data_IF_412705043615
#
_entry.id   IF_412705043615
#
_cell.length_a   1.000
_cell.length_b   1.000
_cell.length_c   1.000
_cell.angle_alpha   90.00
_cell.angle_beta   90.00
_cell.angle_gamma   90.00
#
_symmetry.space_group_name_H-M   'P 1'
#
loop_
_entity.id
_entity.type
_entity.pdbx_description
1 polymer ?
#
# COMPACT_ATOMS: atom_id res chain seq x y z
N UNK A 1 28.52 -17.56 -69.62
CA UNK A 1 27.40 -18.72 -68.59
C UNK A 1 26.69 -18.53 -67.58
N UNK A 2 25.78 -18.60 -67.20
CA UNK A 2 25.15 -18.81 -66.11
C UNK A 2 25.52 -18.11 -64.70
N UNK A 3 24.18 -16.56 -64.59
CA UNK A 3 23.21 -16.92 -63.97
C UNK A 3 23.16 -17.38 -62.38
N UNK A 4 23.02 -17.06 -61.32
CA UNK A 4 21.90 -17.33 -60.42
C UNK A 4 22.00 -16.05 -59.58
N UNK A 5 20.60 -15.56 -60.09
CA UNK A 5 20.11 -15.05 -59.00
C UNK A 5 19.22 -15.54 -57.51
N UNK A 6 19.81 -14.94 -56.56
CA UNK A 6 19.02 -15.13 -55.46
C UNK A 6 18.06 -13.93 -54.87
N UNK A 7 16.76 -13.94 -54.81
CA UNK A 7 15.88 -12.93 -54.58
C UNK A 7 16.39 -13.28 -52.59
N UNK A 8 16.58 -11.69 -52.35
CA UNK A 8 15.77 -11.84 -51.24
C UNK A 8 14.50 -11.26 -50.84
N UNK A 9 13.77 -11.91 -50.59
CA UNK A 9 12.41 -11.02 -50.79
C UNK A 9 12.24 -9.97 -49.10
N UNK A 10 11.67 -8.73 -49.64
CA UNK A 10 11.73 -8.04 -48.61
C UNK A 10 10.80 -8.03 -47.24
N UNK A 11 10.63 -8.64 -46.70
CA UNK A 11 10.06 -8.08 -44.99
C UNK A 11 11.07 -7.61 -44.00
N UNK A 12 10.82 -5.94 -44.27
CA UNK A 12 10.79 -4.71 -43.50
C UNK A 12 9.60 -5.45 -42.25
N UNK A 13 9.75 -6.14 -41.19
CA UNK A 13 9.20 -6.05 -40.00
C UNK A 13 9.44 -4.83 -39.20
N UNK A 14 9.18 -3.93 -39.47
CA UNK A 14 9.15 -2.55 -38.67
C UNK A 14 9.23 -2.85 -37.56
N UNK A 15 10.31 -2.99 -36.23
CA UNK A 15 9.96 -2.87 -34.71
C UNK A 15 9.38 -1.52 -34.57
N UNK A 16 8.27 -1.64 -34.48
CA UNK A 16 7.58 -0.22 -34.30
C UNK A 16 7.86 -0.55 -32.45
N UNK A 17 8.75 0.35 -32.22
CA UNK A 17 8.36 0.43 -30.51
C UNK A 17 7.38 1.08 -29.64
N UNK A 18 6.42 0.04 -29.48
CA UNK A 18 5.60 0.35 -28.05
C UNK A 18 6.47 0.90 -26.83
N UNK A 19 7.08 1.90 -27.42
CA UNK A 19 6.96 3.32 -26.13
C UNK A 19 5.74 3.18 -25.66
N UNK A 20 5.41 2.15 -24.72
CA UNK A 20 3.58 2.68 -24.04
C UNK A 20 4.13 3.92 -23.26
N UNK A 21 3.97 4.77 -23.72
CA UNK A 21 3.62 6.51 -23.27
C UNK A 21 3.25 5.93 -21.82
N UNK A 22 4.08 5.89 -20.93
CA UNK A 22 3.71 6.00 -19.50
C UNK A 22 3.39 7.75 -19.15
N UNK A 23 2.17 7.66 -19.15
CA UNK A 23 1.52 8.81 -18.92
C UNK A 23 1.97 9.42 -17.08
N UNK A 24 2.71 9.70 -17.68
CA UNK A 24 3.42 10.66 -16.13
C UNK A 24 2.30 11.21 -15.37
N UNK A 25 1.69 10.52 -14.53
CA UNK A 25 0.66 11.10 -13.80
C UNK A 25 1.28 11.53 -13.15
N UNK A 26 0.34 13.00 -13.25
CA UNK A 26 0.33 14.40 -12.15
C UNK A 26 0.54 13.98 -11.14
N UNK A 27 1.37 14.59 -10.27
CA UNK A 27 1.59 14.32 -8.96
C UNK A 27 0.20 14.86 -8.28
N UNK A 28 -0.55 13.86 -7.82
CA UNK A 28 -1.28 14.26 -6.60
C UNK A 28 -0.97 15.07 -5.63
N UNK A 29 -1.88 16.00 -5.16
CA UNK A 29 -1.33 16.97 -4.16
C UNK A 29 -1.74 15.54 -3.03
N UNK A 30 -0.91 15.50 -2.13
CA UNK A 30 -0.94 14.65 -0.60
C UNK A 30 -2.50 14.35 0.02
N UNK A 31 -3.08 15.95 0.18
CA UNK A 31 -4.46 15.70 0.53
C UNK A 31 -5.66 14.77 -0.47
N UNK A 32 -5.24 15.34 -1.60
CA UNK A 32 -5.97 14.42 -2.81
C UNK A 32 -5.88 12.49 -2.83
N UNK A 33 -4.73 12.54 -2.16
CA UNK A 33 -3.90 10.93 -2.27
C UNK A 33 -4.62 10.45 -1.23
N UNK A 34 -4.77 11.06 -0.29
CA UNK A 34 -5.53 10.50 1.09
C UNK A 34 -6.99 10.25 1.00
N UNK A 35 -7.78 10.95 0.25
CA UNK A 35 -9.04 10.84 0.22
C UNK A 35 -9.23 9.99 -1.15
N UNK A 36 -8.31 9.82 -1.78
CA UNK A 36 -8.47 8.97 -2.70
C UNK A 36 -8.31 7.25 -2.75
N UNK A 37 -7.36 7.16 -1.08
CA UNK A 37 -6.82 5.70 -1.14
C UNK A 37 -7.88 5.01 -1.22
N UNK A 38 -7.81 4.04 -1.99
CA UNK A 38 -8.77 2.74 -2.55
C UNK A 38 -9.23 1.87 -1.16
N UNK A 39 -10.62 2.01 -0.91
CA UNK A 39 -11.28 0.58 -0.01
C UNK A 39 -11.16 -0.38 0.16
N UNK A 40 -11.35 -1.25 1.21
CA UNK A 40 -11.22 -2.71 1.13
C UNK A 40 -12.74 -2.79 0.18
N UNK A 41 -12.81 -4.16 -0.55
CA UNK A 41 -13.92 -4.76 -0.97
C UNK A 41 -14.98 -4.66 0.13
N UNK A 42 -16.21 -4.74 -0.14
CA UNK A 42 -17.41 -4.93 0.57
C UNK A 42 -17.93 -6.06 1.14
N UNK A 43 -17.76 -7.03 -0.09
CA UNK A 43 -18.20 -8.67 -0.20
C UNK A 43 -16.42 -9.43 -0.55
N UNK A 44 -17.23 -10.66 -0.62
CA UNK A 44 -15.88 -12.04 -0.98
C UNK A 44 -15.39 -12.31 -2.16
N UNK A 45 -16.58 -12.12 -3.21
CA UNK A 45 -16.14 -12.26 -4.43
C UNK A 45 -15.97 -11.21 -4.95
N UNK A 46 -15.89 -10.21 -4.89
CA UNK A 46 -14.80 -8.81 -5.15
C UNK A 46 -13.52 -8.82 -4.67
N UNK A 47 -13.23 -8.94 -3.50
CA UNK A 47 -12.12 -9.04 -2.81
C UNK A 47 -11.14 -10.68 -3.71
N UNK A 48 -11.89 -11.90 -4.18
CA UNK A 48 -10.99 -12.38 -4.72
C UNK A 48 -11.22 -12.21 -5.77
N UNK A 49 -11.62 -11.67 -6.37
CA UNK A 49 -11.71 -11.02 -8.20
C UNK A 49 -10.63 -10.25 -7.96
N UNK A 50 -10.11 -9.10 -7.15
CA UNK A 50 -8.85 -8.70 -6.80
C UNK A 50 -7.98 -9.27 -6.97
N UNK A 51 -7.55 -10.39 -7.06
CA UNK A 51 -6.40 -11.46 -6.77
C UNK A 51 -5.99 -12.19 -8.21
N UNK A 52 -5.15 -11.95 -9.11
CA UNK A 52 -4.57 -13.32 -9.82
C UNK A 52 -3.29 -13.15 -9.40
N UNK A 53 -2.42 -14.61 -9.41
CA UNK A 53 -1.31 -15.46 -9.02
C UNK A 53 -0.87 -14.32 -8.47
N UNK A 54 -1.54 -14.46 -7.01
CA UNK A 54 -0.74 -14.06 -5.85
C UNK A 54 -0.92 -12.34 -5.44
N UNK A 55 -1.16 -11.89 -6.74
CA UNK A 55 -1.22 -9.97 -7.21
C UNK A 55 -2.26 -9.23 -6.87
N UNK A 56 -1.93 -8.50 -6.59
CA UNK A 56 -3.56 -7.38 -6.38
C UNK A 56 -3.61 -6.87 -7.96
N UNK A 57 -4.55 -7.16 -8.85
CA UNK A 57 -4.70 -6.93 -10.20
C UNK A 57 -5.79 -5.93 -10.22
N UNK A 58 -6.35 -5.09 -9.13
CA UNK A 58 -7.99 -4.16 -9.42
C UNK A 58 -6.94 -2.86 -10.14
N UNK A 59 -7.79 -2.36 -10.62
CA UNK A 59 -7.19 -1.38 -11.22
C UNK A 59 -7.01 -0.15 -10.75
N UNK A 60 -7.66 0.22 -10.08
CA UNK A 60 -7.91 1.61 -8.93
C UNK A 60 -7.02 1.66 -8.04
N UNK A 61 -6.71 0.17 -7.56
CA UNK A 61 -5.14 -0.11 -6.55
C UNK A 61 -4.35 0.34 -7.56
N UNK A 62 -3.89 -0.25 -8.14
CA UNK A 62 -2.65 -0.48 -9.42
C UNK A 62 -2.37 1.59 -9.72
N UNK A 63 -3.67 1.46 -10.23
CA UNK A 63 -3.20 3.41 -10.15
C UNK A 63 -3.21 4.10 -9.15
N UNK A 64 -3.73 3.66 -7.85
CA UNK A 64 -3.09 4.74 -6.93
C UNK A 64 -1.59 4.19 -6.08
N UNK A 65 -1.22 3.23 -6.57
CA UNK A 65 0.17 2.39 -6.09
C UNK A 65 0.98 3.54 -7.27
N UNK A 66 1.00 3.89 -8.63
CA UNK A 66 1.55 4.32 -9.65
C UNK A 66 2.17 5.77 -8.88
N UNK A 67 0.68 6.80 -8.67
CA UNK A 67 0.56 7.54 -7.98
C UNK A 67 1.51 8.23 -6.94
N UNK A 68 1.22 6.99 -6.21
CA UNK A 68 2.53 6.66 -4.71
C UNK A 68 3.71 7.02 -5.04
N UNK A 69 4.48 5.89 -6.37
CA UNK A 69 5.62 5.70 -6.91
C UNK A 69 6.29 6.89 -7.41
N UNK A 70 5.04 7.98 -8.02
CA UNK A 70 5.18 9.24 -8.60
C UNK A 70 5.62 10.08 -7.44
N UNK A 71 5.07 9.97 -6.75
CA UNK A 71 5.12 11.36 -5.17
C UNK A 71 6.49 10.73 -4.52
N UNK A 72 7.13 9.55 -4.57
CA UNK A 72 7.87 9.15 -4.14
C UNK A 72 8.92 10.00 -4.39
N UNK A 73 9.05 9.78 -6.01
CA UNK A 73 9.94 10.38 -7.04
C UNK A 73 10.06 11.65 -6.69
N UNK A 74 8.87 12.42 -6.88
CA UNK A 74 8.80 13.52 -6.30
C UNK A 74 9.67 14.31 -5.38
N UNK A 75 9.37 13.52 -4.53
CA UNK A 75 10.19 13.60 -2.92
C UNK A 75 11.62 13.14 -2.85
N UNK A 76 12.13 12.60 -3.58
CA UNK A 76 13.06 12.04 -4.17
C UNK A 76 13.75 13.05 -4.19
N UNK A 77 14.10 13.76 -5.76
CA UNK A 77 13.98 14.43 -6.53
C UNK A 77 14.52 16.26 -5.59
N UNK A 78 13.41 16.55 -4.45
CA UNK A 78 13.47 17.69 -3.29
C UNK A 78 14.27 17.21 -2.78
N UNK A 79 14.85 16.06 -2.23
CA UNK A 79 15.95 15.47 -1.38
C UNK A 79 16.93 15.43 -2.13
N UNK A 80 17.22 16.18 -3.27
CA UNK A 80 18.64 16.14 -4.01
C UNK A 80 19.00 14.74 -4.38
N UNK A 81 18.05 13.52 -5.05
CA UNK A 81 18.20 12.66 -5.41
C UNK A 81 18.52 11.44 -4.70
N UNK A 82 17.79 11.15 -3.71
CA UNK A 82 18.16 10.81 -2.85
C UNK A 82 16.89 10.67 -2.08
N UNK A 83 16.55 9.20 -0.93
CA UNK A 83 15.12 8.87 -0.33
C UNK A 83 15.44 9.65 1.13
N UNK A 84 14.75 10.38 1.30
CA UNK A 84 14.53 10.87 2.94
C UNK A 84 14.76 10.20 3.51
N UNK A 85 15.37 10.60 5.04
CA UNK A 85 15.85 10.10 6.56
C UNK A 85 14.51 10.16 6.53
N UNK A 86 13.66 9.17 6.88
CA UNK A 86 12.58 9.42 8.30
C UNK A 86 12.78 9.54 9.33
N UNK A 87 12.28 10.05 10.27
CA UNK A 87 12.51 10.27 11.85
C UNK A 87 13.22 11.40 12.47
N UNK A 88 13.77 11.80 12.16
CA UNK A 88 14.87 12.91 12.06
C UNK A 88 14.43 14.02 12.65
N UNK A 89 14.34 14.64 13.51
CA UNK A 89 13.69 15.98 13.74
C UNK A 89 14.64 17.06 13.08
N UNK A 90 14.07 17.93 12.23
CA UNK A 90 15.39 19.14 11.26
C UNK A 90 16.22 19.82 12.38
N UNK A 91 16.86 20.61 11.88
CA UNK A 91 17.52 21.92 12.31
C UNK A 91 16.25 22.91 12.74
N UNK A 92 16.50 23.20 13.68
CA UNK A 92 15.50 24.45 14.48
C UNK A 92 15.93 25.90 13.93
N UNK A 93 17.10 26.14 12.76
CA UNK A 93 17.46 26.96 12.60
C UNK A 93 17.98 27.13 11.45
N UNK A 94 17.19 26.90 10.24
CA UNK A 94 17.43 26.75 8.96
C UNK A 94 17.26 28.08 8.62
N UNK A 95 18.00 29.10 7.72
CA UNK A 95 18.19 30.35 7.63
C UNK A 95 16.99 29.85 6.25
N UNK A 96 15.83 29.73 5.93
CA UNK A 96 15.31 29.45 4.77
C UNK A 96 13.91 30.66 4.86
N UNK A 97 13.23 31.02 4.31
CA UNK A 97 11.76 31.40 3.98
C UNK A 97 10.95 31.20 5.18
N UNK A 98 10.12 32.23 5.76
CA UNK A 98 9.17 32.05 6.97
C UNK A 98 8.29 30.72 6.98
N UNK A 99 7.95 30.44 5.79
CA UNK A 99 6.91 29.37 5.47
C UNK A 99 7.62 28.42 5.53
N UNK A 100 8.70 27.74 5.02
CA UNK A 100 9.51 26.94 5.29
C UNK A 100 9.84 26.85 6.16
N UNK A 101 10.05 27.81 7.48
CA UNK A 101 10.17 27.11 8.72
C UNK A 101 9.18 26.50 9.56
N UNK A 102 8.16 27.45 8.93
CA UNK A 102 7.00 27.21 9.56
C UNK A 102 6.30 25.24 9.16
N UNK A 103 6.77 24.96 7.66
CA UNK A 103 6.44 23.68 7.70
C UNK A 103 7.49 22.79 8.53
N UNK A 104 8.38 23.13 8.81
CA UNK A 104 9.65 22.60 9.20
C UNK A 104 9.39 22.09 10.78
N UNK A 105 8.69 23.29 11.34
CA UNK A 105 7.85 23.35 13.06
C UNK A 105 6.69 22.55 12.90
N UNK A 106 5.97 21.99 11.93
CA UNK A 106 4.74 21.31 11.95
C UNK A 106 5.40 19.69 11.68
N UNK A 107 6.11 19.34 10.69
CA UNK A 107 7.10 18.36 10.69
C UNK A 107 7.16 18.03 12.25
N UNK A 108 8.22 18.38 12.89
CA UNK A 108 8.60 18.45 14.18
C UNK A 108 7.61 18.22 15.29
N UNK A 109 6.58 18.88 15.04
CA UNK A 109 5.31 18.94 15.78
C UNK A 109 5.09 17.07 15.44
N UNK A 110 4.64 17.07 14.25
CA UNK A 110 4.27 15.59 13.88
C UNK A 110 4.90 14.19 14.68
N UNK A 111 6.73 14.36 14.54
CA UNK A 111 7.46 13.94 15.22
C UNK A 111 7.10 13.58 16.30
N UNK A 112 6.95 14.15 17.30
CA UNK A 112 6.88 14.36 18.49
C UNK A 112 5.55 13.87 19.20
N UNK A 113 4.35 14.11 18.13
CA UNK A 113 3.32 13.36 18.42
C UNK A 113 2.98 11.85 17.70
N UNK A 114 3.95 11.75 16.89
CA UNK A 114 3.87 9.93 16.22
C UNK A 114 5.18 8.98 16.31
N UNK A 115 5.71 9.64 17.62
CA UNK A 115 6.91 8.18 18.21
C UNK A 115 6.56 7.15 18.91
N UNK A 116 7.26 6.73 19.18
CA UNK A 116 7.33 5.59 20.16
C UNK A 116 6.14 4.60 19.59
N UNK A 117 5.29 4.24 20.60
CA UNK A 117 4.10 3.72 20.57
C UNK A 117 2.96 4.29 19.90
N UNK A 118 3.65 5.33 19.58
CA UNK A 118 1.99 6.77 18.95
C UNK A 118 1.94 6.40 17.19
N UNK A 119 3.69 6.17 16.83
CA UNK A 119 4.36 5.67 15.44
C UNK A 119 2.65 5.14 14.53
N UNK A 120 2.88 5.44 13.46
CA UNK A 120 1.66 5.08 12.54
C UNK A 120 1.94 4.02 12.42
N UNK A 121 3.17 3.18 11.88
CA UNK A 121 3.16 1.74 11.48
C UNK A 121 2.61 0.75 13.00
N UNK A 122 3.79 1.64 13.94
CA UNK A 122 3.39 0.32 15.26
C UNK A 122 1.86 0.92 15.91
N UNK A 123 1.44 1.73 15.58
CA UNK A 123 -0.50 2.02 16.15
C UNK A 123 -1.13 1.01 15.19
N UNK A 124 -1.07 0.79 13.91
CA UNK A 124 -1.41 0.08 12.57
C UNK A 124 -1.17 -1.33 13.34
N UNK A 125 -0.24 -1.69 13.68
CA UNK A 125 0.31 -3.04 13.63
C UNK A 125 -0.41 -3.99 14.89
N UNK A 126 -0.76 -2.79 15.72
CA UNK A 126 -1.03 -3.16 17.00
C UNK A 126 -2.68 -3.70 17.04
N UNK A 127 -3.02 -2.94 16.09
CA UNK A 127 -4.65 -3.24 15.42
C UNK A 127 -4.73 -4.12 14.82
N UNK A 128 -4.17 -4.30 13.41
CA UNK A 128 -3.83 -5.16 12.61
C UNK A 128 -4.03 -7.14 12.64
N UNK A 129 -2.63 -6.86 14.08
CA UNK A 129 -2.59 -8.39 15.12
C UNK A 129 -3.99 -8.50 15.46
N UNK A 130 -4.74 -7.65 16.47
CA UNK A 130 -5.64 -8.15 17.52
C UNK A 130 -6.37 -8.16 16.02
N UNK A 131 -6.99 -7.66 15.39
CA UNK A 131 -8.18 -8.23 14.07
C UNK A 131 -7.78 -9.39 13.78
N UNK A 132 -6.61 -9.87 13.30
CA UNK A 132 -5.91 -11.08 12.77
C UNK A 132 -5.81 -11.95 14.24
N UNK A 133 -5.76 -12.19 15.75
CA UNK A 133 -6.06 -12.55 16.67
C UNK A 133 -7.71 -12.98 16.70
N UNK A 134 -8.24 -12.12 16.85
CA UNK A 134 -9.79 -12.18 17.06
C UNK A 134 -10.85 -12.93 16.09
N UNK A 135 -10.43 -12.91 14.90
CA UNK A 135 -10.73 -13.56 14.44
C UNK A 135 -9.90 -15.04 13.41
N UNK A 136 -8.91 -15.28 13.90
CA UNK A 136 -8.15 -16.45 13.61
C UNK A 136 -8.17 -17.59 13.95
N UNK A 137 -8.76 -17.53 15.27
CA UNK A 137 -9.37 -19.02 15.97
C UNK A 137 -10.38 -19.85 15.74
N UNK A 138 -11.50 -18.81 15.28
CA UNK A 138 -12.57 -19.33 14.55
C UNK A 138 -12.32 -19.91 13.44
N UNK A 139 -11.75 -18.93 12.22
CA UNK A 139 -11.81 -19.61 10.80
C UNK A 139 -10.54 -20.87 10.91
N UNK A 140 -9.54 -20.58 11.39
CA UNK A 140 -8.93 -22.44 11.74
C UNK A 140 -10.07 -23.19 12.28
N UNK A 141 -10.05 -23.16 13.47
CA UNK A 141 -11.29 -24.55 13.62
C UNK A 141 -12.33 -24.40 12.71
N UNK A 142 -13.16 -23.83 11.73
CA UNK A 142 -13.63 -23.92 10.68
C UNK A 142 -12.86 -24.79 9.66
N UNK A 143 -11.68 -24.21 9.28
CA UNK A 143 -10.89 -24.66 8.20
C UNK A 143 -10.70 -26.26 8.56
N UNK A 144 -10.14 -26.16 9.71
CA UNK A 144 -9.76 -28.17 10.56
C UNK A 144 -10.77 -29.09 10.26
N UNK A 145 -12.01 -28.49 10.04
CA UNK A 145 -13.57 -29.22 9.43
C UNK A 145 -13.79 -29.19 8.18
N UNK A 146 -12.98 -28.10 7.13
CA UNK A 146 -12.90 -28.65 5.89
C UNK A 146 -12.22 -30.10 5.39
N UNK A 147 -12.87 -30.77 4.44
CA UNK A 147 -12.06 -31.53 3.61
C UNK A 147 -11.34 -31.18 2.87
N UNK A 148 -10.01 -31.44 2.65
CA UNK A 148 -8.96 -30.89 2.00
C UNK A 148 -9.16 -31.37 0.75
N UNK A 149 -8.92 -30.19 -0.04
CA UNK A 149 -9.48 -30.35 -1.54
C UNK A 149 -8.29 -29.53 -2.74
N UNK A 150 -8.01 -30.04 -3.56
CA UNK A 150 -7.02 -28.57 -4.43
C UNK A 150 -8.26 -28.09 -4.91
N UNK A 151 -7.48 -26.61 -4.59
CA UNK A 151 -8.50 -25.37 -5.52
C UNK A 151 -8.16 -25.25 -6.75
N UNK A 152 -9.51 -25.36 -7.75
CA UNK A 152 -10.65 -25.41 -7.98
C UNK A 152 -11.08 -26.92 -7.03
N UNK A 153 -11.71 -27.13 -6.45
CA UNK A 153 -12.25 -28.31 -5.48
C UNK A 153 -13.30 -29.01 -6.91
N UNK A 154 -12.69 -29.98 -7.19
CA UNK A 154 -13.66 -30.65 -8.28
C UNK A 154 -14.30 -32.10 -8.21
N UNK A 155 -13.59 -32.32 -6.94
CA UNK A 155 -14.49 -33.91 -6.72
C UNK A 155 -15.72 -33.72 -6.03
N UNK A 156 -16.62 -33.88 -6.65
CA UNK A 156 -18.15 -33.75 -6.05
C UNK A 156 -18.86 -34.29 -4.55
N UNK A 157 -17.47 -35.31 -3.78
CA UNK A 157 -18.05 -35.84 -2.73
C UNK A 157 -17.36 -35.00 -1.61
N UNK A 158 -16.57 -34.52 -1.86
CA UNK A 158 -15.62 -33.55 -0.79
C UNK A 158 -17.02 -31.94 -0.99
N UNK A 159 -17.04 -31.96 -2.17
CA UNK A 159 -18.19 -30.39 -2.36
C UNK A 159 -19.22 -30.78 -1.67
N UNK A 160 -19.68 -31.49 -1.64
CA UNK A 160 -21.13 -32.38 -1.11
C UNK A 160 -21.09 -32.11 0.34
N UNK A 161 -19.94 -32.83 0.79
CA UNK A 161 -19.46 -32.47 2.47
C UNK A 161 -18.82 -31.17 3.10
N UNK A 162 -18.09 -30.62 2.28
CA UNK A 162 -17.99 -29.15 2.29
C UNK A 162 -19.20 -28.24 2.29
N UNK A 163 -19.82 -28.06 1.49
CA UNK A 163 -21.15 -27.31 2.02
C UNK A 163 -21.76 -26.61 2.56
N UNK A 164 -22.00 -27.32 3.65
CA UNK A 164 -22.67 -26.71 4.97
C UNK A 164 -21.92 -25.55 5.67
N UNK A 165 -20.37 -25.84 5.55
CA UNK A 165 -19.12 -25.11 6.07
C UNK A 165 -18.96 -23.96 5.16
N UNK A 166 -19.14 -24.00 4.08
CA UNK A 166 -18.88 -23.61 2.68
C UNK A 166 -19.87 -21.95 3.35
N UNK A 167 -20.67 -22.25 3.47
CA UNK A 167 -21.97 -21.04 3.84
C UNK A 167 -21.35 -20.54 5.15
N UNK A 168 -21.23 -21.32 6.19
CA UNK A 168 -19.99 -20.62 7.39
C UNK A 168 -18.84 -20.02 7.43
N UNK A 169 -18.04 -20.67 5.86
CA UNK A 169 -16.86 -19.95 5.40
C UNK A 169 -17.22 -18.40 4.72
N UNK A 170 -17.88 -18.63 4.19
CA UNK A 170 -18.38 -17.28 3.64
C UNK A 170 -19.06 -15.96 4.80
N UNK A 171 -20.12 -16.79 5.40
CA UNK A 171 -20.16 -15.45 6.50
C UNK A 171 -19.44 -14.93 7.72
N UNK A 172 -17.83 -15.35 7.57
CA UNK A 172 -17.12 -15.62 8.68
C UNK A 172 -15.80 -14.61 7.99
N UNK A 173 -16.06 -14.67 5.91
CA UNK A 173 -15.08 -13.99 5.61
C UNK A 173 -15.56 -12.60 5.66
N UNK A 174 -16.83 -12.65 5.30
CA UNK A 174 -17.87 -11.08 4.83
C UNK A 174 -17.85 -10.50 6.10
N UNK A 175 -18.01 -11.12 7.18
CA UNK A 175 -17.67 -10.43 8.65
C UNK A 175 -16.02 -10.14 9.10
N UNK A 176 -15.16 -10.63 8.46
CA UNK A 176 -14.01 -10.30 8.94
C UNK A 176 -13.40 -9.18 8.11
N UNK A 177 -13.97 -9.22 6.34
CA UNK A 177 -13.89 -8.19 5.71
C UNK A 177 -14.51 -6.80 6.47
N UNK A 178 -15.47 -6.85 6.86
CA UNK A 178 -16.25 -5.67 7.47
C UNK A 178 -15.60 -5.29 8.69
N UNK A 179 -14.62 -5.88 9.18
CA UNK A 179 -14.29 -5.24 10.09
C UNK A 179 -12.60 -4.68 9.91
N UNK A 180 -12.06 -5.10 8.66
CA UNK A 180 -11.11 -4.59 8.25
C UNK A 180 -11.85 -3.09 7.63
N UNK A 181 -12.83 -3.22 6.98
CA UNK A 181 -13.13 -2.03 6.47
C UNK A 181 -13.68 -0.99 7.35
N UNK A 182 -14.12 -1.08 8.49
CA UNK A 182 -14.53 -0.41 9.84
C UNK A 182 -12.65 -0.01 10.25
N UNK A 183 -11.89 -0.63 10.09
CA UNK A 183 -10.55 -0.40 10.67
C UNK A 183 -10.22 0.56 9.72
N UNK A 184 -9.77 0.98 8.27
CA UNK A 184 -9.75 1.04 7.05
C UNK A 184 -10.01 2.69 7.10
N UNK A 185 -11.52 2.76 7.61
CA UNK A 185 -12.32 4.13 7.28
C UNK A 185 -12.05 4.58 9.15
N UNK A 186 -12.07 4.16 9.84
CA UNK A 186 -11.25 4.78 11.26
C UNK A 186 -10.21 5.64 11.30
N UNK A 187 -9.33 4.35 10.63
CA UNK A 187 -7.75 5.31 10.32
C UNK A 187 -7.31 6.05 9.33
N UNK A 188 -8.27 6.46 8.50
CA UNK A 188 -8.60 6.68 7.22
C UNK A 188 -9.05 8.17 7.76
N UNK A 189 -9.86 8.11 8.91
CA UNK A 189 -10.73 9.64 9.06
C UNK A 189 -9.99 10.04 10.16
N UNK A 190 -8.81 9.36 11.20
CA UNK A 190 -7.81 9.85 12.04
C UNK A 190 -6.96 10.58 11.49
N UNK A 191 -6.15 10.14 9.73
CA UNK A 191 -4.97 10.31 9.51
C UNK A 191 -5.28 11.34 8.41
N UNK A 192 -6.09 11.56 7.79
CA UNK A 192 -6.72 12.49 6.70
C UNK A 192 -6.85 13.60 7.37
N UNK A 193 -6.89 14.06 8.75
CA UNK A 193 -6.81 15.77 8.88
C UNK A 193 -5.25 16.07 9.51
N UNK A 194 -4.20 15.10 9.93
CA UNK A 194 -3.10 14.98 9.59
C UNK A 194 -2.84 15.41 7.95
N UNK A 195 -2.64 14.17 7.42
CA UNK A 195 -2.34 14.25 6.35
C UNK A 195 -2.28 16.22 5.78
N UNK A 196 -3.84 16.32 5.51
CA UNK A 196 -4.05 17.36 4.77
C UNK A 196 -3.58 18.89 5.61
N UNK A 197 -3.43 19.13 6.84
CA UNK A 197 -3.00 19.86 7.41
C UNK A 197 -1.43 19.91 7.00
N UNK A 198 -0.64 19.08 7.02
CA UNK A 198 0.76 18.70 6.32
C UNK A 198 0.86 19.30 4.68
N UNK A 199 -0.14 18.74 4.25
CA UNK A 199 -0.44 19.27 2.63
C UNK A 199 -0.28 20.60 2.88
N UNK A 200 -1.04 21.66 3.45
CA UNK A 200 -1.48 22.84 2.94
C UNK A 200 -0.01 23.87 3.44
N UNK A 201 0.36 23.17 4.99
CA UNK A 201 1.89 23.59 5.27
C UNK A 201 3.01 23.45 3.58
N UNK A 202 3.32 22.23 3.41
CA UNK A 202 4.11 22.14 2.45
C UNK A 202 3.69 23.17 1.32
N UNK A 203 2.25 22.95 0.61
CA UNK A 203 1.59 24.01 -0.06
C UNK A 203 2.14 25.78 -0.29
N UNK A 204 2.10 25.51 0.88
CA UNK A 204 2.29 27.52 1.45
C UNK A 204 4.07 27.42 1.40
N UNK A 205 4.60 26.81 0.90
CA UNK A 205 6.12 26.55 0.04
C UNK A 205 6.27 26.94 -0.87
N UNK A 206 5.43 26.87 -2.19
CA UNK A 206 5.49 26.45 -3.17
C UNK A 206 5.91 25.10 -3.52
N UNK A 207 5.59 23.96 -2.67
CA UNK A 207 5.77 22.86 -2.54
C UNK A 207 7.13 22.34 -2.93
N UNK A 208 8.08 23.31 -1.68
CA UNK A 208 9.75 23.59 -1.51
C UNK A 208 10.47 24.30 -2.57
N UNK A 209 9.57 24.79 -3.49
CA UNK A 209 10.34 26.22 -4.43
C UNK A 209 10.78 27.13 -3.59
N UNK A 210 10.39 27.59 -2.52
CA UNK A 210 10.75 28.42 -1.82
C UNK A 210 12.01 28.25 -0.29
N UNK A 211 12.32 26.85 -0.86
CA UNK A 211 13.44 26.37 -0.09
C UNK A 211 14.90 26.98 -0.60
N UNK A 212 15.53 27.65 -0.07
CA UNK A 212 16.46 28.10 -0.70
C UNK A 212 18.20 27.28 -0.11
N UNK A 213 17.56 26.64 1.20
CA UNK A 213 18.68 25.60 1.65
C UNK A 213 18.38 24.41 1.27
N UNK A 214 19.83 23.79 1.20
CA UNK A 214 19.69 22.28 0.70
C UNK A 214 18.83 22.03 2.52
N UNK A 215 19.02 21.73 3.57
CA UNK A 215 18.83 21.58 4.61
C UNK A 215 16.90 22.22 4.79
N UNK A 216 16.78 22.75 4.38
CA UNK A 216 15.06 23.32 4.26
C UNK A 216 14.55 22.24 3.21
N UNK A 217 15.01 22.23 2.16
CA UNK A 217 14.84 20.58 1.15
C UNK A 217 14.28 19.77 1.77
N UNK A 218 15.62 19.54 2.21
CA UNK A 218 15.52 17.97 2.90
C UNK A 218 14.56 17.83 3.65
N UNK A 219 14.54 18.68 4.92
CA UNK A 219 12.91 18.68 6.08
C UNK A 219 11.73 18.66 4.66
N UNK A 220 11.99 19.54 4.35
CA UNK A 220 10.30 19.63 3.65
C UNK A 220 10.37 18.13 2.57
N UNK A 221 11.16 17.30 2.26
CA UNK A 221 11.11 15.85 2.16
C UNK A 221 10.70 15.12 2.54
N UNK A 222 11.42 15.08 3.87
CA UNK A 222 10.88 14.62 4.81
C UNK A 222 10.11 14.53 5.50
N UNK A 223 9.08 15.73 5.39
CA UNK A 223 7.74 15.56 6.13
C UNK A 223 6.61 15.51 4.73
N UNK A 224 6.93 15.48 3.81
CA UNK A 224 5.85 14.91 2.47
C UNK A 224 6.26 13.45 2.65
N UNK A 225 7.42 13.48 2.51
CA UNK A 225 7.46 11.44 2.96
C UNK A 225 7.26 10.91 4.11
N UNK A 226 6.73 11.80 5.27
CA UNK A 226 6.56 11.14 6.99
C UNK A 226 4.71 10.57 6.38
N UNK A 227 3.98 12.12 5.49
CA UNK A 227 3.09 12.28 5.09
C UNK A 227 2.42 10.73 3.87
N UNK A 228 3.34 10.63 3.22
CA UNK A 228 3.25 9.43 1.82
C UNK A 228 3.44 8.52 2.79
N UNK A 229 3.90 8.41 3.67
CA UNK A 229 3.75 6.56 4.26
C UNK A 229 2.56 6.74 5.51
N UNK A 230 1.75 7.79 5.78
CA UNK A 230 0.64 7.55 6.96
C UNK A 230 -0.60 7.07 5.13
N UNK A 231 -0.28 7.77 3.67
CA UNK A 231 -1.20 7.10 2.80
C UNK A 231 -1.06 6.07 2.72
N UNK A 232 0.26 5.66 2.66
CA UNK A 232 0.53 3.82 2.12
C UNK A 232 0.05 2.72 3.50
N UNK A 233 0.40 3.45 4.86
CA UNK A 233 -0.57 2.47 5.68
C UNK A 233 -1.34 2.38 5.69
N UNK A 234 -2.59 3.25 5.08
CA UNK A 234 -3.71 3.43 5.03
C UNK A 234 -4.17 2.59 3.66
N UNK A 235 -3.91 2.77 2.43
CA UNK A 235 -3.40 1.21 1.20
C UNK A 235 -2.99 0.11 1.90
N UNK A 236 -2.04 -0.31 2.98
CA UNK A 236 -1.81 -1.48 3.50
C UNK A 236 -3.07 -2.27 4.13
N UNK A 237 -3.96 -1.21 4.87
CA UNK A 237 -4.86 -2.23 5.20
C UNK A 237 -6.05 -2.76 4.26
N UNK A 238 -6.59 -1.70 3.03
CA UNK A 238 -7.03 -2.68 1.82
C UNK A 238 -6.41 -3.74 1.20
N UNK A 239 -4.79 -3.65 1.50
CA UNK A 239 -4.06 -4.79 0.95
C UNK A 239 -4.17 -5.95 1.57
N UNK A 240 -3.81 -5.78 2.99
CA UNK A 240 -4.29 -6.80 4.06
C UNK A 240 -5.72 -7.53 3.90
N UNK A 241 -6.58 -7.06 4.00
CA UNK A 241 -8.08 -7.20 3.64
C UNK A 241 -8.17 -8.33 2.90
N UNK A 242 -7.72 -7.86 1.46
CA UNK A 242 -7.82 -8.25 0.02
C UNK A 242 -6.98 -9.35 0.07
N UNK A 243 -5.78 -9.73 0.50
CA UNK A 243 -4.80 -10.98 0.75
C UNK A 243 -5.45 -12.40 1.50
N UNK A 244 -6.34 -11.30 2.56
CA UNK A 244 -7.01 -12.15 3.81
C UNK A 244 -7.59 -12.84 3.06
N UNK A 245 -8.82 -12.32 1.98
CA UNK A 245 -10.03 -12.76 1.67
C UNK A 245 -9.35 -14.15 1.00
N UNK A 246 -8.15 -13.65 0.09
CA UNK A 246 -7.77 -14.59 -1.04
C UNK A 246 -7.34 -15.90 -0.39
N UNK A 247 -6.69 -15.54 0.61
CA UNK A 247 -6.05 -16.94 1.24
C UNK A 247 -7.17 -17.86 2.37
N UNK A 248 -8.46 -17.37 2.53
CA UNK A 248 -9.15 -17.86 3.76
C UNK A 248 -10.57 -18.40 2.34
N UNK A 249 -10.27 -18.01 1.09
CA UNK A 249 -10.98 -18.53 -0.39
C UNK A 249 -10.34 -19.71 -0.48
N UNK A 250 -8.77 -19.85 -0.33
CA UNK A 250 -7.97 -20.95 -0.98
C UNK A 250 -7.77 -22.26 0.30
N UNK A 251 -8.34 -22.05 1.65
CA UNK A 251 -8.37 -22.83 2.65
C UNK A 251 -6.57 -22.37 3.14
N UNK A 252 -6.14 -21.67 2.77
CA UNK A 252 -4.61 -21.12 3.74
C UNK A 252 -4.06 -20.36 4.77
N UNK A 253 -5.15 -19.95 5.00
CA UNK A 253 -5.55 -19.21 6.29
C UNK A 253 -3.72 -18.72 7.13
N UNK A 254 -3.16 -19.40 7.30
CA UNK A 254 -1.75 -19.52 7.78
C UNK A 254 -0.69 -18.66 7.06
N UNK A 255 -1.29 -18.93 5.78
CA UNK A 255 0.09 -18.22 4.49
C UNK A 255 0.06 -17.10 5.12
N UNK A 256 -0.20 -16.14 5.86
CA UNK A 256 -0.63 -14.50 6.00
C UNK A 256 -0.23 -14.48 7.45
N UNK A 257 -0.29 -15.00 8.31
CA UNK A 257 0.30 -15.37 9.59
C UNK A 257 1.56 -15.86 9.14
N UNK A 258 1.98 -16.47 8.34
CA UNK A 258 3.43 -16.53 8.41
C UNK A 258 4.00 -15.81 7.85
N UNK A 259 3.67 -15.26 6.60
CA UNK A 259 4.28 -14.34 6.19
C UNK A 259 4.86 -12.87 6.50
N UNK A 260 3.47 -12.51 7.33
CA UNK A 260 3.88 -11.49 8.80
C UNK A 260 4.66 -11.73 9.85
N UNK A 261 4.97 -13.17 10.22
CA UNK A 261 5.93 -13.76 11.33
C UNK A 261 7.33 -13.52 10.01
N UNK A 262 7.20 -13.95 9.09
CA UNK A 262 8.91 -14.34 8.76
C UNK A 262 9.47 -12.80 8.55
N UNK A 263 8.15 -11.49 7.49
CA UNK A 263 8.42 -10.15 7.43
C UNK A 263 9.19 -9.87 8.60
N UNK A 264 8.24 -9.79 9.97
CA UNK A 264 8.77 -9.41 11.17
C UNK A 264 10.15 -9.90 11.44
N UNK A 265 10.26 -11.20 11.46
CA UNK A 265 11.79 -11.74 11.56
C UNK A 265 12.85 -11.35 10.81
N UNK A 266 12.38 -11.07 9.87
CA UNK A 266 13.69 -10.58 8.68
C UNK A 266 13.73 -9.10 8.83
N UNK A 267 12.71 -8.61 9.50
CA UNK A 267 12.97 -7.05 10.30
C UNK A 267 13.71 -6.87 11.34
N UNK A 268 14.42 -7.96 12.25
CA UNK A 268 14.85 -7.87 13.32
C UNK A 268 16.66 -7.53 13.05
N UNK A 269 16.97 -6.88 13.39
CA UNK A 269 18.87 -7.00 13.14
C UNK A 269 18.75 -7.82 13.63
N UNK A 270 19.63 -8.70 13.45
CA UNK A 270 20.54 -9.95 14.38
C UNK A 270 21.34 -9.55 14.59
N UNK A 271 22.05 -9.96 15.87
CA UNK A 271 22.72 -9.67 16.69
C UNK A 271 24.22 -9.77 16.47
#
# INVERSE_FOLDING_TARGET
MKSQRMKLSPWVLAASGMLASVSVADAATLAELIATVPAPPKDMATAVSWVRDGQIVEPAYLSFKQQLDAERASVIALNGGTPPLLGSAPSPNIPDAPEVQNAIRGYDQYLDAHSGSNDPKTALAKRTRWLQAAMGQSLATLLEKLKPCSYPCQDPTIVAANAPLEAKKQDMVEHDLRVWTSLFQDWKATRTPIVTRAAAQIAATGDGSKAATLDGKSALAQYRAAMLKEIELTLSVTELAVRRTDAIARNAVDAISSATRLAAKASKPSP
#
